data_IF_472123252607
#
_entry.id   IF_472123252607
#
_cell.length_a   1.000
_cell.length_b   1.000
_cell.length_c   1.000
_cell.angle_alpha   90.00
_cell.angle_beta   90.00
_cell.angle_gamma   90.00
#
_symmetry.space_group_name_H-M   'P 1'
#
loop_
_entity.id
_entity.type
_entity.pdbx_description
1 polymer ?
#
# COMPACT_ATOMS: atom_id res chain seq x y z
N UNK A 1 -3.07 37.52 37.16
CA UNK A 1 -3.83 35.99 36.91
C UNK A 1 -4.39 36.58 35.50
N UNK A 2 -5.06 37.39 34.99
CA UNK A 2 -5.32 38.36 33.42
C UNK A 2 -4.96 38.05 32.04
N UNK A 3 -3.43 38.31 32.72
CA UNK A 3 -2.69 38.41 31.21
C UNK A 3 -2.58 36.77 31.21
N UNK A 4 -1.99 36.22 32.09
CA UNK A 4 -1.65 34.46 32.30
C UNK A 4 -2.92 33.68 31.35
N UNK A 5 -3.76 33.72 31.82
CA UNK A 5 -5.22 33.13 31.34
C UNK A 5 -5.08 33.75 29.48
N UNK A 6 -5.01 34.65 29.14
CA UNK A 6 -4.90 35.34 28.08
C UNK A 6 -3.98 34.38 27.38
N UNK A 7 -2.63 34.23 27.74
CA UNK A 7 -1.67 33.60 26.87
C UNK A 7 -1.83 32.69 26.99
N UNK A 8 -2.60 31.47 27.50
CA UNK A 8 -2.98 30.00 27.93
C UNK A 8 -3.88 29.81 26.71
N UNK A 9 -5.25 30.95 26.31
CA UNK A 9 -6.53 30.92 25.72
C UNK A 9 -5.28 30.91 23.89
N UNK A 10 -4.59 32.01 23.83
CA UNK A 10 -3.94 32.36 22.76
C UNK A 10 -3.62 30.53 22.22
N UNK A 11 -2.67 30.44 23.35
CA UNK A 11 -1.96 29.26 22.96
C UNK A 11 -2.59 28.02 22.59
N UNK A 12 -3.67 27.62 23.06
CA UNK A 12 -4.37 26.60 22.84
C UNK A 12 -5.20 26.69 21.81
N UNK A 13 -5.85 28.26 21.37
CA UNK A 13 -5.84 28.74 19.57
C UNK A 13 -5.19 28.07 18.59
N UNK A 14 -3.77 28.56 18.85
CA UNK A 14 -2.43 27.68 18.23
C UNK A 14 -2.10 26.43 17.96
N UNK A 15 -2.54 25.42 18.55
CA UNK A 15 -2.66 24.18 19.05
C UNK A 15 -4.10 23.59 17.92
N UNK A 16 -4.90 24.11 18.22
CA UNK A 16 -6.26 23.93 17.31
C UNK A 16 -6.02 23.84 15.94
N UNK A 17 -5.15 25.35 15.24
CA UNK A 17 -4.98 25.02 14.13
C UNK A 17 -4.35 24.29 13.10
N UNK A 18 -3.18 23.57 14.20
CA UNK A 18 -2.32 22.39 13.33
C UNK A 18 -2.74 21.19 12.67
N UNK A 19 -4.37 21.17 12.94
CA UNK A 19 -4.66 19.49 12.73
C UNK A 19 -5.05 20.36 11.17
N UNK A 20 -4.17 19.95 9.83
CA UNK A 20 -4.89 19.63 8.84
C UNK A 20 -5.68 17.86 8.66
N UNK A 21 -6.69 18.21 8.43
CA UNK A 21 -7.01 16.74 7.90
C UNK A 21 -5.80 15.79 6.87
N UNK A 22 -5.57 14.75 6.91
CA UNK A 22 -4.44 14.03 6.52
C UNK A 22 -5.43 13.67 4.82
N UNK A 23 -5.25 14.28 3.74
CA UNK A 23 -5.43 14.23 2.34
C UNK A 23 -4.98 12.59 2.16
N UNK A 24 -6.53 11.85 1.93
CA UNK A 24 -5.72 10.40 1.67
C UNK A 24 -4.47 10.28 0.49
N UNK A 25 -3.98 9.41 0.26
CA UNK A 25 -2.59 9.27 -0.46
C UNK A 25 -3.04 8.90 -1.47
N UNK A 26 -4.06 8.28 -1.83
CA UNK A 26 -4.44 7.72 -3.28
C UNK A 26 -6.02 8.20 -3.42
N UNK A 27 -6.36 8.62 -4.25
CA UNK A 27 -7.90 9.06 -4.85
C UNK A 27 -7.93 8.08 -5.06
N UNK A 28 -9.88 8.27 -5.24
CA UNK A 28 -11.03 7.01 -4.62
C UNK A 28 -10.98 5.94 -5.94
N UNK A 29 -10.56 6.75 -7.04
CA UNK A 29 -10.53 5.97 -8.46
C UNK A 29 -9.22 5.44 -8.49
N UNK A 30 -8.43 5.58 -7.90
CA UNK A 30 -6.66 5.47 -8.50
C UNK A 30 -6.86 4.05 -8.51
N UNK A 31 -7.52 2.85 -7.93
CA UNK A 31 -7.36 1.21 -8.23
C UNK A 31 -8.29 0.94 -8.97
N UNK A 32 -8.26 -0.18 -10.36
CA UNK A 32 -8.40 -0.68 -11.22
C UNK A 32 -8.88 -2.18 -10.39
N UNK A 33 -10.11 -1.66 -10.77
CA UNK A 33 -10.77 -3.59 -10.53
C UNK A 33 -10.97 -4.55 -11.78
N UNK A 34 -10.31 -5.74 -11.82
CA UNK A 34 -10.57 -6.66 -12.72
C UNK A 34 -11.85 -8.13 -12.51
N UNK A 35 -12.32 -8.18 -13.50
CA UNK A 35 -13.54 -9.37 -13.07
C UNK A 35 -12.49 -10.77 -12.60
N UNK A 36 -11.31 -11.20 -12.88
CA UNK A 36 -10.72 -12.02 -12.63
C UNK A 36 -9.14 -12.28 -12.69
N UNK A 37 -8.69 -13.36 -12.14
CA UNK A 37 -6.76 -13.23 -12.19
C UNK A 37 -6.51 -13.44 -13.43
N UNK A 38 -7.04 -14.67 -14.45
CA UNK A 38 -6.76 -14.60 -15.75
C UNK A 38 -6.71 -13.79 -17.16
N UNK A 39 -7.07 -12.14 -16.44
CA UNK A 39 -7.05 -11.29 -17.20
C UNK A 39 -6.06 -9.98 -16.86
N UNK A 40 -5.40 -10.79 -15.72
CA UNK A 40 -3.47 -10.10 -16.06
C UNK A 40 -2.95 -10.90 -17.09
N UNK A 41 -2.03 -10.24 -18.14
CA UNK A 41 -1.48 -10.83 -18.83
C UNK A 41 -0.30 -11.13 -18.25
N UNK A 42 -0.12 -12.70 -18.81
CA UNK A 42 1.29 -13.18 -18.11
C UNK A 42 2.30 -12.11 -18.03
N UNK A 43 3.19 -12.01 -15.97
CA UNK A 43 3.67 -11.01 -16.26
C UNK A 43 5.03 -11.09 -17.40
N UNK A 44 4.56 -9.98 -17.94
CA UNK A 44 5.96 -9.69 -18.74
C UNK A 44 6.89 -9.55 -18.41
N UNK A 45 7.82 -10.18 -17.42
CA UNK A 45 8.97 -9.96 -16.50
C UNK A 45 9.80 -8.79 -16.86
N UNK A 46 9.90 -8.47 -18.63
CA UNK A 46 10.06 -7.02 -19.13
C UNK A 46 9.85 -5.69 -18.76
N UNK A 47 8.14 -5.72 -18.56
CA UNK A 47 7.93 -4.72 -18.55
C UNK A 47 7.30 -4.18 -16.79
N UNK A 48 7.52 -5.31 -15.61
CA UNK A 48 8.02 -4.81 -14.48
C UNK A 48 9.37 -4.80 -14.06
N UNK A 49 10.20 -5.03 -14.87
CA UNK A 49 11.42 -4.57 -15.00
C UNK A 49 12.36 -3.20 -15.35
N UNK A 50 11.38 -2.50 -16.38
CA UNK A 50 11.74 -1.36 -16.36
C UNK A 50 12.36 -0.29 -15.67
N UNK A 51 12.18 -0.94 -14.69
CA UNK A 51 12.41 -0.23 -13.06
C UNK A 51 12.96 -0.54 -11.85
N UNK A 52 13.69 -2.12 -12.22
CA UNK A 52 14.71 -3.16 -11.60
C UNK A 52 16.27 -2.30 -10.81
N UNK A 53 15.73 -1.36 -10.46
CA UNK A 53 16.60 -0.15 -9.53
C UNK A 53 16.54 0.44 -8.40
N UNK A 54 17.13 0.72 -7.15
CA UNK A 54 16.16 1.14 -6.09
C UNK A 54 15.89 2.40 -6.62
N UNK A 55 14.92 3.20 -6.16
CA UNK A 55 13.65 3.93 -6.31
C UNK A 55 14.29 4.23 -4.91
N UNK A 56 13.69 6.28 -5.21
CA UNK A 56 13.68 7.13 -3.92
C UNK A 56 12.45 7.57 -3.91
N UNK A 57 11.62 7.35 -3.41
CA UNK A 57 10.13 8.39 -2.94
C UNK A 57 10.01 8.87 -1.59
N UNK A 58 9.38 9.95 -1.79
CA UNK A 58 9.10 11.14 -0.93
C UNK A 58 7.69 10.33 -0.50
N UNK A 59 7.75 9.86 1.30
CA UNK A 59 6.80 9.14 1.89
C UNK A 59 6.33 10.11 3.19
N UNK A 60 6.02 10.99 3.37
CA UNK A 60 5.37 11.41 4.58
C UNK A 60 6.12 12.65 5.06
N UNK A 61 6.90 12.97 3.88
CA UNK A 61 7.43 14.11 4.30
C UNK A 61 9.33 13.41 4.31
N UNK A 62 8.99 12.24 4.28
CA UNK A 62 10.25 11.66 4.18
C UNK A 62 11.04 11.03 2.86
N UNK A 63 12.49 11.53 2.26
CA UNK A 63 13.36 10.80 1.24
C UNK A 63 13.19 9.04 1.61
N UNK A 64 12.77 8.23 1.03
CA UNK A 64 12.83 6.75 1.16
C UNK A 64 13.64 6.24 -0.17
N UNK A 65 14.59 5.24 0.19
CA UNK A 65 15.25 4.31 -1.00
C UNK A 65 13.85 3.05 -0.99
N UNK A 66 13.15 2.29 -2.08
CA UNK A 66 13.43 0.95 -2.35
C UNK A 66 13.65 0.13 -3.66
N UNK A 67 13.65 -1.21 -3.20
CA UNK A 67 14.39 -1.97 -4.05
C UNK A 67 13.20 -2.57 -5.29
N UNK A 68 11.82 -2.06 -4.41
CA UNK A 68 11.07 -2.14 -5.92
C UNK A 68 9.75 -1.28 -5.51
N UNK A 69 9.02 -0.67 -6.71
CA UNK A 69 8.08 0.20 -6.63
C UNK A 69 7.01 -0.44 -7.79
N UNK A 70 6.12 -0.89 -7.10
CA UNK A 70 4.88 -1.52 -7.96
C UNK A 70 3.44 -0.62 -8.50
N UNK A 71 3.56 -0.88 -9.59
CA UNK A 71 2.33 -0.13 -10.37
C UNK A 71 2.15 -1.32 -10.72
N UNK A 72 0.37 -0.71 -11.39
CA UNK A 72 -0.80 -1.95 -12.12
C UNK A 72 -0.83 -3.36 -11.82
N UNK A 73 -1.04 -4.08 -12.61
CA UNK A 73 -1.01 -5.22 -11.66
C UNK A 73 -0.50 -6.06 -10.59
N UNK A 74 -1.60 -6.26 -9.62
CA UNK A 74 -0.34 -7.10 -8.33
C UNK A 74 -0.81 -8.55 -8.36
N UNK A 75 -1.69 -9.11 -9.31
CA UNK A 75 -1.94 -10.45 -9.03
C UNK A 75 -0.32 -11.05 -9.85
N UNK A 76 0.49 -12.26 -9.41
CA UNK A 76 1.70 -12.52 -10.72
C UNK A 76 2.56 -11.95 -10.19
N UNK A 77 2.71 -11.12 -9.00
CA UNK A 77 3.90 -10.56 -8.74
C UNK A 77 4.61 -11.07 -7.05
N UNK A 78 5.74 -11.49 -7.95
CA UNK A 78 6.68 -11.89 -6.53
C UNK A 78 7.75 -10.77 -6.12
N UNK A 79 7.40 -10.18 -4.53
CA UNK A 79 7.92 -9.47 -3.99
C UNK A 79 8.78 -9.53 -3.18
N UNK A 80 10.37 -9.04 -2.93
CA UNK A 80 11.64 -8.99 -1.89
C UNK A 80 12.02 -7.44 -2.02
N UNK A 81 12.67 -7.45 -0.52
CA UNK A 81 13.15 -6.62 -0.33
C UNK A 81 12.15 -5.48 0.34
N UNK A 82 12.46 -4.14 0.78
CA UNK A 82 11.75 -3.36 0.28
C UNK A 82 11.00 -2.65 -0.43
N UNK A 83 9.67 -3.32 -0.25
CA UNK A 83 8.68 -2.85 -1.65
C UNK A 83 7.66 -1.22 -1.40
N UNK A 84 7.32 -0.56 -2.18
CA UNK A 84 6.16 0.29 -2.49
C UNK A 84 5.24 -0.15 -3.60
N UNK A 85 4.16 -0.15 -2.82
CA UNK A 85 2.70 -0.46 -3.72
C UNK A 85 2.27 0.87 -3.94
N UNK A 86 2.28 1.49 -5.47
CA UNK A 86 1.68 2.41 -5.52
C UNK A 86 0.02 2.50 -5.42
N UNK A 87 -0.17 3.82 -5.63
CA UNK A 87 -2.03 3.97 -5.94
C UNK A 87 -2.47 3.75 -7.30
N UNK A 88 -2.14 3.15 -8.64
CA UNK A 88 -2.52 2.75 -10.16
C UNK A 88 -2.23 1.68 -9.79
N UNK A 89 -2.49 0.59 -8.71
CA UNK A 89 -2.70 -0.85 -9.09
C UNK A 89 -3.58 -1.87 -9.42
N UNK A 90 -4.04 -3.00 -9.59
CA UNK A 90 -5.23 -3.28 -10.67
C UNK A 90 -5.06 -4.85 -9.98
N UNK A 91 -6.60 -5.12 -9.15
CA UNK A 91 -6.38 -6.08 -8.44
C UNK A 91 -8.08 -6.87 -9.15
N UNK A 92 -8.24 -8.08 -8.48
CA UNK A 92 -9.24 -8.35 -8.66
C UNK A 92 -10.51 -8.06 -7.70
N UNK A 93 -11.74 -7.32 -8.30
CA UNK A 93 -12.77 -7.52 -7.90
C UNK A 93 -13.13 -8.72 -6.69
N UNK A 94 -13.62 -8.04 -6.01
CA UNK A 94 -14.20 -9.11 -4.71
C UNK A 94 -15.69 -8.60 -4.17
N UNK A 95 -16.39 -9.53 -3.18
CA UNK A 95 -17.65 -9.41 -2.74
C UNK A 95 -17.23 -9.32 -1.09
N UNK A 96 -17.57 -8.49 -0.40
CA UNK A 96 -17.39 -9.14 1.13
C UNK A 96 -16.44 -8.34 1.60
N UNK A 97 -15.69 -9.64 1.77
CA UNK A 97 -13.99 -9.31 2.41
C UNK A 97 -12.91 -9.20 1.22
N UNK A 98 -11.65 -8.86 1.55
CA UNK A 98 -10.99 -8.47 0.58
C UNK A 98 -9.92 -10.02 0.61
N UNK A 99 -10.28 -10.38 -1.14
CA UNK A 99 -9.61 -11.61 -0.88
C UNK A 99 -9.10 -12.03 -2.55
N UNK A 100 -8.78 -10.90 -3.28
CA UNK A 100 -8.04 -10.67 -4.81
C UNK A 100 -6.80 -11.39 -5.16
N UNK A 101 -6.71 -11.93 -3.66
CA UNK A 101 -5.23 -12.80 -4.28
C UNK A 101 -5.51 -14.15 -4.55
N UNK A 102 -6.74 -14.81 -4.13
CA UNK A 102 -7.61 -16.22 -4.04
C UNK A 102 -6.70 -16.15 -5.88
N UNK A 103 -6.54 -17.57 -6.03
CA UNK A 103 -6.09 -18.13 -7.19
C UNK A 103 -5.18 -16.98 -8.19
N UNK A 104 -4.22 -16.04 -7.49
CA UNK A 104 -3.46 -15.67 -7.90
C UNK A 104 -2.14 -16.02 -7.08
N UNK A 105 -0.66 -16.16 -8.62
CA UNK A 105 0.52 -16.90 -7.64
C UNK A 105 1.40 -15.43 -7.18
N UNK A 106 0.94 -14.71 -6.21
CA UNK A 106 1.32 -13.30 -5.35
C UNK A 106 2.14 -13.83 -4.29
N UNK A 107 3.64 -13.52 -4.24
CA UNK A 107 4.74 -14.01 -3.22
C UNK A 107 5.03 -12.90 -2.31
N UNK A 108 5.34 -12.71 -1.30
CA UNK A 108 6.40 -11.86 -0.74
C UNK A 108 7.49 -12.75 0.20
N UNK A 109 8.97 -12.18 -0.41
CA UNK A 109 9.73 -12.98 -0.07
C UNK A 109 9.90 -12.78 1.70
N UNK A 110 10.21 -14.05 2.49
CA UNK A 110 10.71 -13.65 3.69
C UNK A 110 11.35 -12.68 4.13
N UNK A 111 11.42 -11.34 5.62
CA UNK A 111 12.33 -10.32 5.52
C UNK A 111 11.73 -9.23 4.66
N UNK A 112 11.09 -9.50 3.40
CA UNK A 112 10.71 -7.76 3.34
C UNK A 112 10.04 -7.62 3.97
N UNK A 113 9.60 -5.95 3.23
CA UNK A 113 8.86 -4.58 4.25
C UNK A 113 8.06 -3.98 3.09
N UNK A 114 6.52 -4.21 3.07
CA UNK A 114 5.75 -3.26 1.87
C UNK A 114 5.50 -2.69 2.51
N UNK A 115 5.63 -1.46 1.92
CA UNK A 115 4.95 -0.07 2.22
C UNK A 115 3.27 -0.34 0.87
N UNK A 116 2.18 0.23 1.50
CA UNK A 116 0.95 0.33 0.97
C UNK A 116 0.49 1.93 0.73
N UNK A 117 0.49 2.70 -0.73
CA UNK A 117 0.15 4.06 -0.65
C UNK A 117 -1.29 4.03 -0.28
N UNK A 118 -2.48 3.06 -0.40
CA UNK A 118 -3.49 2.84 -0.29
C UNK A 118 -4.02 2.53 1.34
N UNK A 119 -3.23 2.47 1.84
CA UNK A 119 -2.83 2.05 3.17
C UNK A 119 -1.91 3.13 3.96
N UNK A 120 -2.22 4.56 3.80
CA UNK A 120 -1.46 5.38 4.57
C UNK A 120 -0.19 5.24 4.23
N UNK A 121 0.61 4.51 3.26
CA UNK A 121 1.94 4.14 3.26
C UNK A 121 2.38 3.77 4.91
N UNK A 122 1.44 2.45 5.59
CA UNK A 122 2.13 1.64 6.33
C UNK A 122 2.59 0.66 5.84
N UNK A 123 3.69 0.10 6.50
CA UNK A 123 4.92 -0.95 6.73
C UNK A 123 3.81 -2.63 7.15
N UNK A 124 4.20 -3.05 6.27
CA UNK A 124 3.35 -4.70 6.44
C UNK A 124 4.64 -5.36 6.25
N UNK A 125 4.87 -6.50 6.76
CA UNK A 125 6.07 -7.19 7.32
C UNK A 125 5.69 -8.99 7.06
N UNK A 126 3.88 -9.21 7.23
CA UNK A 126 3.44 -10.62 7.39
C UNK A 126 3.17 -11.04 5.96
N UNK A 127 3.38 -10.23 4.85
CA UNK A 127 2.87 -10.00 3.90
C UNK A 127 1.46 -9.73 3.37
N UNK A 128 1.11 -9.50 2.29
CA UNK A 128 -0.49 -8.75 1.47
C UNK A 128 -1.87 -10.01 1.86
N UNK A 129 -0.96 -11.19 1.83
CA UNK A 129 -1.58 -12.47 2.00
C UNK A 129 -2.63 -12.54 3.05
N UNK A 130 -1.78 -12.40 4.47
CA UNK A 130 -2.47 -12.37 5.55
C UNK A 130 -3.86 -11.48 5.62
N UNK A 131 -4.03 -10.72 4.60
CA UNK A 131 -5.25 -10.18 4.82
C UNK A 131 -5.96 -9.96 3.73
N UNK A 132 -5.75 -10.53 2.33
CA UNK A 132 -6.17 -10.16 1.31
C UNK A 132 -6.37 -11.56 0.47
N UNK A 133 -5.89 -12.72 1.27
CA UNK A 133 -6.41 -14.30 1.19
C UNK A 133 -7.51 -14.45 1.82
N UNK A 134 -8.38 -15.21 0.75
CA UNK A 134 -9.91 -15.99 1.95
C UNK A 134 -9.34 -17.12 2.82
N UNK A 135 -10.14 -16.92 4.16
CA UNK A 135 -9.49 -17.81 5.33
C UNK A 135 -9.39 -19.42 4.91
N UNK A 136 -10.36 -19.76 3.91
CA UNK A 136 -10.29 -21.14 3.27
C UNK A 136 -9.26 -21.35 2.84
N UNK A 137 -8.63 -20.25 2.15
CA UNK A 137 -7.18 -20.55 0.81
C UNK A 137 -6.58 -21.04 1.67
N UNK A 138 -6.13 -20.07 2.89
CA UNK A 138 -5.04 -19.81 4.13
C UNK A 138 -4.85 -20.91 4.84
N UNK A 139 -5.96 -21.44 5.48
CA UNK A 139 -6.27 -23.24 5.95
C UNK A 139 -5.37 -24.76 5.43
N UNK A 140 -5.26 -24.27 3.71
CA UNK A 140 -4.80 -25.74 3.27
C UNK A 140 -3.42 -25.20 2.45
N UNK A 141 -2.57 -24.15 3.40
CA UNK A 141 -1.35 -24.46 2.96
C UNK A 141 -0.47 -24.21 3.88
N UNK A 142 -0.91 -24.82 5.53
CA UNK A 142 0.07 -24.62 6.33
C UNK A 142 -0.29 -26.12 6.43
#
# INVERSE_FOLDING_TARGET
>A
MRKVVWCLLIGLLIVLSACKPTTPECDENSVTYRSSADLFDPVNLEASTENAGPQELEINGRLMQFDQVIHGPLCNNHLDGKVYIACDIEIVAWEGSPNFFDDCDFKVSPGSVVYVAAHKNAAYYQGCDFCHVSQDKRKSEK
#
